data_IF_271019542168
#
_entry.id   IF_271019542168
#
_cell.length_a   1.000
_cell.length_b   1.000
_cell.length_c   1.000
_cell.angle_alpha   90.00
_cell.angle_beta   90.00
_cell.angle_gamma   90.00
#
_symmetry.space_group_name_H-M   'P 1'
#
loop_
_entity.id
_entity.type
_entity.pdbx_description
1 polymer ?
#
# COMPACT_ATOMS: atom_id res chain seq x y z
N UNK A 1 25.38 -17.98 -22.97
CA UNK A 1 24.41 -17.02 -23.71
C UNK A 1 23.26 -17.37 -22.77
N UNK A 2 23.28 -16.63 -21.39
CA UNK A 2 22.06 -17.05 -20.51
C UNK A 2 21.07 -16.09 -21.25
N UNK A 3 19.70 -16.55 -21.44
CA UNK A 3 18.95 -16.13 -22.02
C UNK A 3 18.44 -14.88 -20.65
N UNK A 4 18.38 -13.79 -20.78
CA UNK A 4 17.94 -12.80 -20.18
C UNK A 4 16.24 -12.86 -20.16
N UNK A 5 15.44 -13.80 -19.11
CA UNK A 5 14.30 -13.90 -18.83
C UNK A 5 13.54 -12.65 -18.67
N UNK A 6 12.44 -12.92 -19.68
CA UNK A 6 11.24 -12.38 -20.13
C UNK A 6 10.55 -12.07 -19.35
N UNK A 7 11.01 -12.09 -17.95
CA UNK A 7 9.93 -11.30 -16.56
C UNK A 7 9.18 -9.83 -17.26
N UNK A 8 8.23 -10.06 -17.23
CA UNK A 8 7.57 -9.08 -17.35
C UNK A 8 6.86 -8.01 -15.99
N UNK A 9 7.52 -7.15 -15.89
CA UNK A 9 7.41 -5.71 -14.68
C UNK A 9 6.32 -5.96 -13.91
N UNK A 10 6.37 -6.36 -12.84
CA UNK A 10 5.29 -6.77 -12.11
C UNK A 10 4.22 -5.11 -11.60
N UNK A 11 3.14 -5.02 -11.87
CA UNK A 11 2.44 -3.82 -11.18
C UNK A 11 2.85 -3.77 -10.05
N UNK A 12 2.14 -2.42 -8.54
CA UNK A 12 2.28 -1.76 -7.43
C UNK A 12 0.99 -1.14 -7.57
N UNK A 13 0.07 -1.41 -6.93
CA UNK A 13 -1.26 -1.19 -6.34
C UNK A 13 -1.33 -0.43 -4.79
N UNK A 14 -1.77 1.22 -4.45
CA UNK A 14 -1.53 1.18 -3.29
C UNK A 14 -3.24 1.42 -2.80
N UNK A 15 -3.29 0.88 -1.88
CA UNK A 15 -4.79 0.28 -1.15
C UNK A 15 -4.69 1.33 -0.19
N UNK A 16 -5.70 2.43 -0.43
CA UNK A 16 -6.21 3.36 1.24
C UNK A 16 -7.63 3.18 1.62
N UNK A 17 -7.30 3.00 3.06
CA UNK A 17 -8.85 3.31 3.67
C UNK A 17 -8.78 4.44 4.05
N UNK A 18 -9.93 5.12 3.71
CA UNK A 18 -10.68 6.24 4.28
C UNK A 18 -12.09 6.10 4.89
N UNK A 19 -12.07 7.19 6.45
CA UNK A 19 -12.99 7.11 7.12
C UNK A 19 -12.80 9.00 7.82
N UNK A 20 -13.33 10.21 7.21
CA UNK A 20 -13.39 11.13 7.48
C UNK A 20 -11.90 12.14 7.82
N UNK A 21 -10.54 11.44 7.18
CA UNK A 21 -9.72 12.02 7.18
C UNK A 21 -9.53 13.16 6.57
N UNK A 22 -10.04 13.40 5.90
CA UNK A 22 -10.13 14.72 4.91
C UNK A 22 -9.09 15.59 4.21
N UNK A 23 -8.22 16.27 4.71
CA UNK A 23 -7.01 16.59 4.01
C UNK A 23 -6.07 16.08 4.46
N UNK A 24 -5.66 14.96 5.47
CA UNK A 24 -4.92 13.52 5.32
C UNK A 24 -4.48 12.77 3.80
N UNK A 25 -6.20 12.52 3.39
CA UNK A 25 -6.13 12.32 2.59
C UNK A 25 -5.47 12.93 1.27
N UNK A 26 -5.40 13.83 1.16
CA UNK A 26 -5.11 14.88 0.26
C UNK A 26 -3.71 14.83 0.38
N UNK A 27 -3.38 15.09 1.49
CA UNK A 27 -1.68 14.77 2.11
C UNK A 27 -1.18 13.39 1.23
N UNK A 28 -1.48 12.56 1.87
CA UNK A 28 -1.44 11.04 1.32
C UNK A 28 -0.81 11.00 -0.30
N UNK A 29 -2.18 11.07 -0.71
CA UNK A 29 -2.14 11.27 -2.45
C UNK A 29 -1.25 12.01 -3.01
N UNK A 30 -0.76 13.16 -2.31
CA UNK A 30 0.31 14.22 -2.47
C UNK A 30 1.75 13.56 -2.46
N UNK A 31 2.17 12.43 -1.38
CA UNK A 31 3.21 11.99 -1.39
C UNK A 31 3.52 10.81 -2.16
N UNK A 32 2.09 9.69 -2.75
CA UNK A 32 2.20 9.12 -3.83
C UNK A 32 2.12 9.52 -5.15
N UNK A 33 1.90 11.00 -5.37
CA UNK A 33 2.25 12.02 -7.13
C UNK A 33 3.91 11.97 -6.85
N UNK A 34 4.26 12.13 -5.64
CA UNK A 34 5.63 12.90 -5.59
C UNK A 34 6.36 11.93 -5.83
N UNK A 35 5.87 10.40 -6.05
CA UNK A 35 6.99 9.22 -6.03
C UNK A 35 7.84 9.51 -7.39
N UNK A 36 9.45 9.13 -7.30
CA UNK A 36 10.20 9.36 -8.22
C UNK A 36 9.68 8.04 -9.32
N UNK A 37 9.41 6.94 -8.83
CA UNK A 37 8.21 6.09 -9.65
C UNK A 37 7.38 6.43 -9.63
N UNK A 38 6.14 6.37 -10.54
CA UNK A 38 5.17 6.23 -9.92
C UNK A 38 4.29 4.64 -10.05
N UNK A 39 3.12 4.66 -9.11
CA UNK A 39 2.69 3.43 -9.04
C UNK A 39 1.57 3.06 -10.19
N UNK A 40 0.84 1.63 -10.25
CA UNK A 40 0.81 1.61 -11.17
C UNK A 40 -1.52 1.55 -10.97
N UNK A 41 -1.52 1.32 -9.91
CA UNK A 41 -2.89 1.49 -9.16
C UNK A 41 -3.00 2.39 -8.15
N UNK A 42 -3.88 3.02 -8.31
CA UNK A 42 -4.31 4.00 -6.95
C UNK A 42 -5.89 3.55 -6.14
N UNK A 43 -6.26 3.00 -5.51
CA UNK A 43 -7.52 2.35 -4.94
C UNK A 43 -8.46 3.22 -3.35
N UNK A 44 -9.08 4.54 -3.21
CA UNK A 44 -9.28 4.67 -2.10
C UNK A 44 -10.81 4.01 -2.08
N UNK A 45 -10.98 3.07 -0.53
CA UNK A 45 -12.20 3.21 0.07
C UNK A 45 -12.85 3.96 1.50
N UNK A 46 -14.07 4.44 0.68
CA UNK A 46 -14.35 5.39 1.55
C UNK A 46 -15.76 4.80 2.42
N UNK A 47 -15.46 4.97 3.85
CA UNK A 47 -15.77 3.73 4.73
C UNK A 47 -17.23 4.89 5.57
N UNK A 48 -17.93 5.39 4.30
CA UNK A 48 -19.04 5.86 4.60
C UNK A 48 -18.79 7.19 5.25
N UNK A 49 -17.77 7.71 4.80
CA UNK A 49 -17.65 9.18 5.24
C UNK A 49 -18.74 10.50 5.42
N UNK A 50 -18.73 11.06 6.42
CA UNK A 50 -19.33 12.47 6.12
C UNK A 50 -18.55 13.56 5.23
N UNK A 51 -17.62 13.41 5.31
CA UNK A 51 -16.63 14.44 4.24
C UNK A 51 -16.02 12.91 3.11
N UNK A 52 -16.80 13.30 1.89
CA UNK A 52 -16.69 12.59 0.68
C UNK A 52 -15.46 11.88 0.47
N UNK A 53 -14.69 10.91 0.28
CA UNK A 53 -13.13 11.14 -0.64
C UNK A 53 -13.13 11.81 -1.14
N UNK A 54 -13.68 11.53 -2.63
CA UNK A 54 -14.00 11.89 -3.46
C UNK A 54 -13.36 13.95 -3.66
N UNK A 55 -13.94 14.57 -2.83
CA UNK A 55 -13.24 15.83 -2.63
C UNK A 55 -12.54 16.05 -2.33
N UNK A 56 -11.40 15.20 -1.83
CA UNK A 56 -10.08 15.10 -0.83
C UNK A 56 -8.90 14.95 -1.97
N UNK A 57 -9.13 14.33 -3.41
CA UNK A 57 -8.37 14.00 -4.45
C UNK A 57 -7.16 15.37 -5.16
N UNK A 58 -6.59 15.71 -4.88
CA UNK A 58 -5.59 16.34 -6.07
C UNK A 58 -6.28 16.37 -7.26
N UNK A 59 -6.65 17.92 -8.07
CA UNK A 59 -7.33 17.64 -9.08
C UNK A 59 -5.99 17.02 -10.10
N UNK A 60 -4.85 17.57 -10.11
CA UNK A 60 -3.50 17.36 -10.61
C UNK A 60 -2.83 16.60 -10.17
N UNK A 61 -3.94 14.99 -9.69
CA UNK A 61 -3.30 13.75 -9.52
C UNK A 61 -2.77 13.21 -10.77
N UNK A 62 -1.80 12.60 -11.14
CA UNK A 62 -1.51 12.08 -12.65
C UNK A 62 -2.03 10.37 -12.85
N UNK A 63 -2.60 9.63 -12.02
CA UNK A 63 -3.38 8.61 -12.06
C UNK A 63 -4.89 8.90 -11.95
N UNK A 64 -5.79 7.54 -12.57
CA UNK A 64 -6.82 8.22 -12.32
C UNK A 64 -7.08 6.69 -10.72
N UNK A 65 -7.89 7.87 -9.84
CA UNK A 65 -8.20 7.31 -8.42
C UNK A 65 -9.73 6.49 -8.53
N UNK A 66 -9.27 5.66 -8.39
CA UNK A 66 -10.91 4.65 -8.08
C UNK A 66 -11.29 4.91 -6.47
N UNK A 67 -12.33 4.83 -6.96
CA UNK A 67 -13.02 5.25 -5.51
C UNK A 67 -14.22 4.40 -5.35
N UNK A 68 -13.86 3.61 -3.94
CA UNK A 68 -14.97 2.35 -3.84
C UNK A 68 -16.15 3.17 -2.61
N UNK A 69 -17.05 3.84 -2.32
CA UNK A 69 -17.71 3.69 -1.26
C UNK A 69 -18.60 2.89 -0.59
N UNK A 70 -18.55 2.95 0.51
CA UNK A 70 -19.61 2.13 1.11
C UNK A 70 -21.12 2.78 1.63
N UNK A 71 -22.06 1.43 1.46
CA UNK A 71 -23.21 2.56 1.87
C UNK A 71 -23.18 1.99 3.33
N UNK A 72 -22.77 2.04 4.27
CA UNK A 72 -22.74 1.99 5.88
C UNK A 72 -21.31 1.85 6.39
N UNK A 73 -20.76 2.43 7.29
CA UNK A 73 -19.33 1.59 7.95
C UNK A 73 -19.40 0.34 7.97
N UNK A 74 -18.75 -0.01 7.52
CA UNK A 74 -17.67 -1.51 7.63
C UNK A 74 -16.60 -1.91 8.68
N UNK A 75 -15.87 -0.92 8.83
CA UNK A 75 -14.00 -0.52 9.44
C UNK A 75 -13.58 -1.33 9.11
N UNK A 76 -12.27 -0.98 9.07
CA UNK A 76 -10.68 -1.16 8.24
C UNK A 76 -10.47 -2.58 7.78
N UNK A 77 -10.97 -3.63 8.42
CA UNK A 77 -10.46 -5.00 7.84
C UNK A 77 -11.62 -5.29 6.87
N UNK A 78 -13.00 -5.11 6.62
CA UNK A 78 -13.44 -5.17 5.97
C UNK A 78 -13.64 -4.48 4.45
N UNK A 79 -12.80 -2.86 4.58
CA UNK A 79 -12.47 -1.86 3.25
C UNK A 79 -11.21 -2.61 2.85
N UNK A 80 -9.75 -3.46 3.70
CA UNK A 80 -8.86 -3.71 3.02
C UNK A 80 -9.16 -5.01 2.20
N UNK A 81 -9.88 -5.97 2.67
CA UNK A 81 -10.21 -6.76 2.01
C UNK A 81 -11.52 -6.45 0.67
N UNK A 82 -12.47 -5.63 1.07
CA UNK A 82 -12.92 -5.02 -0.40
C UNK A 82 -11.89 -4.31 -1.25
N UNK A 83 -10.68 -3.58 -0.94
CA UNK A 83 -9.65 -3.13 -1.52
C UNK A 83 -8.65 -4.10 -2.35
N UNK A 84 -8.61 -5.06 -1.70
CA UNK A 84 -7.75 -6.70 -2.03
C UNK A 84 -8.24 -7.05 -3.21
N UNK A 85 -9.89 -7.57 -3.39
CA UNK A 85 -10.33 -7.83 -4.17
C UNK A 85 -10.69 -7.36 -5.47
N UNK A 86 -10.80 -5.61 -5.36
CA UNK A 86 -11.08 -4.61 -6.05
C UNK A 86 -9.38 -4.40 -6.96
N UNK A 87 -8.11 -4.42 -6.25
CA UNK A 87 -7.13 -4.24 -6.69
C UNK A 87 -6.77 -5.39 -7.95
N UNK A 88 -6.25 -4.87 -8.98
CA UNK A 88 -5.68 -5.50 -10.15
C UNK A 88 -4.27 -6.01 -10.58
N UNK A 89 -3.93 -5.32 -9.66
CA UNK A 89 -1.84 -5.16 -9.17
C UNK A 89 -1.67 -6.57 -8.91
N UNK A 90 -0.52 -6.87 -9.35
CA UNK A 90 0.57 -8.25 -9.46
C UNK A 90 0.88 -7.57 -7.40
N UNK A 91 1.47 -6.57 -7.11
CA UNK A 91 1.91 -6.75 -5.95
C UNK A 91 1.09 -5.42 -5.17
N UNK A 92 0.62 -5.30 -4.00
CA UNK A 92 -0.13 -4.27 -3.14
C UNK A 92 0.23 -4.08 -1.73
N UNK A 93 0.23 -2.63 -1.56
CA UNK A 93 0.46 -1.47 -0.58
C UNK A 93 -0.85 -1.78 0.04
N UNK A 94 -0.92 -1.77 1.36
CA UNK A 94 -2.16 -1.01 2.44
C UNK A 94 -1.17 0.75 3.05
N UNK A 95 -2.11 1.43 2.23
CA UNK A 95 -1.83 2.51 3.07
C UNK A 95 -2.49 3.59 3.66
N UNK A 96 -2.66 3.66 4.97
CA UNK A 96 -3.06 4.70 5.50
C UNK A 96 -3.19 5.83 5.31
N UNK A 97 -4.60 6.94 5.63
CA UNK A 97 -4.85 7.67 4.62
C UNK A 97 -3.96 8.90 5.99
N UNK A 98 -3.75 8.99 6.66
CA UNK A 98 -2.94 9.95 7.56
C UNK A 98 -1.54 9.58 7.41
N UNK A 99 -1.19 8.56 6.90
CA UNK A 99 0.34 8.28 6.39
C UNK A 99 0.76 8.99 5.18
N UNK A 100 2.17 9.29 4.93
CA UNK A 100 2.58 9.64 3.65
C UNK A 100 3.62 9.07 3.71
N UNK A 101 4.05 8.64 2.28
CA UNK A 101 5.07 7.33 1.73
C UNK A 101 6.67 8.79 1.28
N UNK A 102 7.38 8.35 1.67
CA UNK A 102 8.78 8.51 1.43
C UNK A 102 9.32 8.80 -0.25
N UNK A 103 9.88 9.87 -0.45
CA UNK A 103 9.41 10.35 -2.24
C UNK A 103 10.77 9.34 -2.96
N UNK A 104 11.40 8.14 -2.50
CA UNK A 104 11.71 7.00 -3.47
C UNK A 104 11.38 5.69 -2.72
N UNK A 105 9.86 5.55 -2.45
CA UNK A 105 9.44 4.49 -1.88
C UNK A 105 8.58 3.30 -2.85
N UNK A 106 8.75 3.62 -3.95
CA UNK A 106 8.04 2.73 -4.98
C UNK A 106 9.21 2.06 -5.31
N UNK A 107 9.86 3.30 -6.39
CA UNK A 107 11.08 3.28 -6.86
C UNK A 107 12.22 1.40 -6.00
N UNK A 108 12.01 1.81 -4.99
CA UNK A 108 13.25 0.93 -3.79
C UNK A 108 11.90 -0.45 -4.07
N UNK A 109 10.69 -0.80 -3.89
CA UNK A 109 9.62 -1.56 -3.64
C UNK A 109 9.89 -1.85 -5.08
N UNK A 110 9.52 -1.69 -6.47
CA UNK A 110 9.83 -2.02 -7.23
C UNK A 110 11.11 -2.52 -7.79
N UNK A 111 11.99 -1.69 -7.50
CA UNK A 111 13.51 -2.24 -7.59
C UNK A 111 13.67 -3.82 -7.20
N UNK A 112 13.24 -4.03 -5.65
CA UNK A 112 13.50 -4.84 -5.51
C UNK A 112 12.91 -6.21 -6.47
N UNK A 113 11.63 -6.00 -6.40
CA UNK A 113 10.81 -7.63 -7.85
C UNK A 113 12.02 -7.35 -8.75
N UNK A 114 12.53 -6.61 -9.44
CA UNK A 114 13.62 -7.14 -10.35
C UNK A 114 14.31 -7.66 -9.50
N UNK A 115 15.33 -7.57 -8.82
CA UNK A 115 16.60 -8.28 -8.44
C UNK A 115 16.17 -10.04 -7.75
N UNK A 116 14.88 -9.85 -7.69
CA UNK A 116 15.07 -11.60 -6.90
C UNK A 116 13.17 -11.93 -7.13
N UNK A 117 12.67 -13.17 -6.52
CA UNK A 117 11.44 -13.43 -6.88
C UNK A 117 11.36 -13.72 -5.62
N UNK A 118 10.26 -12.18 -4.94
CA UNK A 118 9.75 -12.09 -3.98
C UNK A 118 8.94 -12.62 -3.27
N UNK A 119 8.06 -12.89 -2.17
CA UNK A 119 6.67 -13.02 -2.31
C UNK A 119 5.84 -11.67 -1.64
N UNK A 120 6.87 -11.19 -0.80
CA UNK A 120 6.64 -10.49 0.27
C UNK A 120 7.65 -9.93 0.70
N UNK A 121 7.38 -7.86 0.68
CA UNK A 121 8.52 -6.81 0.95
C UNK A 121 7.69 -6.09 1.87
N UNK A 122 8.50 -6.07 3.34
CA UNK A 122 8.13 -5.72 4.57
C UNK A 122 9.04 -4.61 4.78
N UNK A 123 8.49 -2.70 4.72
CA UNK A 123 9.26 -1.51 4.27
C UNK A 123 9.08 -1.31 6.07
N UNK A 124 10.27 -0.67 6.66
CA UNK A 124 10.06 -0.02 7.93
C UNK A 124 9.09 1.57 7.93
N UNK A 125 8.44 1.43 8.89
CA UNK A 125 8.05 3.09 9.39
C UNK A 125 8.96 3.99 9.64
N UNK A 126 8.83 5.28 9.82
CA UNK A 126 9.27 6.68 10.22
C UNK A 126 8.21 7.30 11.17
N UNK A 127 8.30 6.95 12.29
CA UNK A 127 7.11 8.11 12.89
C UNK A 127 7.50 9.02 13.14
N UNK A 128 6.79 10.11 12.56
CA UNK A 128 7.19 11.74 12.51
C UNK A 128 6.49 12.07 13.74
N UNK A 129 7.13 12.37 15.05
CA UNK A 129 6.95 13.38 15.86
C UNK A 129 7.68 14.85 15.67
N UNK A 130 6.89 16.03 16.16
CA UNK A 130 7.73 17.35 15.73
C UNK A 130 8.67 17.36 16.25
N UNK A 131 9.59 16.42 17.00
CA UNK A 131 10.77 16.46 18.03
C UNK A 131 11.50 15.63 17.88
N UNK A 132 11.70 14.49 17.00
CA UNK A 132 12.75 13.84 16.50
C UNK A 132 13.14 13.48 15.18
N UNK A 133 14.58 13.30 14.65
CA UNK A 133 15.08 13.26 13.80
C UNK A 133 14.58 11.95 13.44
N UNK A 134 14.22 11.55 11.83
CA UNK A 134 14.62 10.70 11.11
C UNK A 134 15.69 9.41 10.79
N UNK A 135 15.09 8.85 12.05
CA UNK A 135 16.19 7.19 11.83
C UNK A 135 16.15 6.42 10.89
N UNK A 136 17.49 5.66 10.87
CA UNK A 136 17.85 4.81 9.23
C UNK A 136 16.41 4.07 9.16
N UNK A 137 15.71 3.98 7.63
CA UNK A 137 14.87 2.71 7.06
C UNK A 137 16.12 1.50 6.93
N UNK A 138 15.41 0.31 7.59
CA UNK A 138 15.98 -0.99 6.91
C UNK A 138 14.92 -1.64 6.15
N UNK A 139 15.34 -2.91 5.16
CA UNK A 139 14.32 -3.37 4.48
C UNK A 139 14.56 -5.04 5.00
N UNK A 140 13.54 -5.15 5.26
CA UNK A 140 13.65 -6.90 5.63
C UNK A 140 13.20 -7.96 4.53
N UNK A 141 13.68 -8.52 3.83
CA UNK A 141 13.29 -9.59 3.26
C UNK A 141 13.38 -10.95 3.71
N UNK A 142 12.24 -11.40 3.50
CA UNK A 142 12.13 -13.01 4.11
C UNK A 142 11.93 -13.87 2.63
N UNK A 143 12.68 -15.09 3.23
CA UNK A 143 12.59 -15.93 1.93
C UNK A 143 12.37 -17.70 2.71
N UNK A 144 11.43 -18.32 2.13
CA UNK A 144 10.80 -19.14 2.45
C UNK A 144 11.47 -20.25 2.74
N UNK A 145 11.58 -20.30 4.54
CA UNK A 145 12.43 -21.34 5.49
C UNK A 145 11.46 -21.36 6.60
N UNK A 146 10.31 -20.73 7.08
CA UNK A 146 10.61 -21.23 8.31
C UNK A 146 8.82 -20.44 8.66
N UNK A 147 7.99 -21.55 8.11
CA UNK A 147 6.62 -21.67 8.07
C UNK A 147 6.03 -22.76 9.19
N UNK A 148 6.61 -22.49 10.39
CA UNK A 148 6.31 -22.60 11.74
C UNK A 148 5.85 -22.18 12.64
N UNK A 149 5.01 -21.44 13.01
CA UNK A 149 4.88 -20.55 14.37
C UNK A 149 5.04 -19.06 13.99
N UNK A 150 4.05 -18.20 13.16
CA UNK A 150 3.57 -16.86 13.38
C UNK A 150 2.48 -16.60 13.08
N UNK A 151 1.68 -17.25 13.99
CA UNK A 151 0.11 -16.82 13.71
C UNK A 151 -0.16 -16.18 15.18
N UNK A 152 0.50 -15.10 15.67
CA UNK A 152 -0.48 -14.16 16.35
C UNK A 152 0.94 -12.91 16.59
N UNK A 153 0.30 -11.50 16.59
CA UNK A 153 1.04 -10.60 16.34
C UNK A 153 1.63 -10.26 15.21
N UNK A 154 0.59 -9.43 14.16
CA UNK A 154 0.87 -8.74 12.88
C UNK A 154 -0.13 -7.82 13.10
N UNK A 155 -0.52 -6.65 13.91
CA UNK A 155 -1.03 -6.07 13.73
C UNK A 155 -0.63 -4.20 13.36
N UNK A 156 0.54 -4.29 13.03
CA UNK A 156 0.89 -2.68 12.35
C UNK A 156 2.26 -2.73 12.04
N UNK A 157 2.01 -4.10 10.58
CA UNK A 157 2.69 -3.87 9.55
C UNK A 157 2.57 -4.09 8.34
N UNK A 158 2.47 -2.28 7.63
CA UNK A 158 2.46 -1.96 6.51
C UNK A 158 3.42 -2.94 5.27
N UNK A 159 2.75 -4.16 5.47
CA UNK A 159 3.50 -5.38 4.38
C UNK A 159 3.20 -5.41 3.14
N UNK A 160 3.40 -5.63 1.68
CA UNK A 160 3.62 -5.38 0.61
C UNK A 160 3.25 -6.94 0.37
N UNK A 161 2.27 -7.43 -0.09
CA UNK A 161 1.82 -8.70 0.14
C UNK A 161 1.40 -8.76 -1.98
N UNK A 162 2.04 -10.03 -2.14
CA UNK A 162 1.62 -10.47 -3.29
C UNK A 162 0.16 -10.94 -3.42
N UNK A 163 -0.62 -10.85 -4.33
CA UNK A 163 -2.29 -10.91 -4.06
C UNK A 163 -2.10 -12.19 -3.67
N UNK A 164 -1.75 -13.46 -4.84
CA UNK A 164 -2.02 -14.99 -4.02
C UNK A 164 -2.13 -15.35 -3.12
N UNK A 165 -1.25 -14.80 -2.12
CA UNK A 165 -0.83 -15.66 -0.92
C UNK A 165 -1.83 -14.95 0.52
N UNK A 166 -2.62 -14.11 -0.09
CA UNK A 166 -3.74 -13.35 1.27
C UNK A 166 -4.60 -14.28 1.49
N UNK A 167 -5.12 -14.40 2.91
CA UNK A 167 -5.72 -15.51 3.28
C UNK A 167 -6.96 -14.46 3.65
N UNK A 168 -7.86 -14.91 2.89
CA UNK A 168 -9.35 -13.65 3.62
C UNK A 168 -9.39 -14.56 5.31
N UNK A 169 -9.46 -13.38 5.56
CA UNK A 169 -10.40 -12.99 7.64
C UNK A 169 -11.47 -13.76 7.13
N UNK A 170 -12.38 -14.27 7.27
CA UNK A 170 -13.75 -14.94 7.67
C UNK A 170 -14.00 -13.84 8.50
N UNK A 171 -15.28 -12.97 8.76
CA UNK A 171 -15.94 -12.30 10.08
C UNK A 171 -17.16 -13.07 9.66
#
# INVERSE_FOLDING_TARGET
MFALNNKKKPSLGILITYCDERDLLTRCLRSIKLQTVLVDEVIVFDDNSNFPAKDYIPADFPLLVKIIRADKRLGPACARNILLKESVSDFIHFQDSDDILMPRWSETVLRTFYQDDFDFIIANCLSLSPEKELGKINFFCYEKRWLGMMFLFVSVILSQLRREYIVEAKY
#
